data_IF_723231561293
#
_entry.id   IF_723231561293
#
_cell.length_a   1.000
_cell.length_b   1.000
_cell.length_c   1.000
_cell.angle_alpha   90.00
_cell.angle_beta   90.00
_cell.angle_gamma   90.00
#
_symmetry.space_group_name_H-M   'P 1'
#
loop_
_entity.id
_entity.type
_entity.pdbx_description
1 polymer ?
#
# COMPACT_ATOMS: atom_id res chain seq x y z
N UNK A 1 13.15 1.33 19.93
CA UNK A 1 11.52 1.01 20.70
C UNK A 1 11.00 0.29 18.90
N UNK A 2 9.99 -0.13 19.35
CA UNK A 2 9.22 -0.61 17.95
C UNK A 2 8.58 0.68 17.37
N UNK A 3 8.83 0.96 16.88
CA UNK A 3 8.42 2.65 16.07
C UNK A 3 6.40 2.09 15.71
N UNK A 4 5.65 2.66 15.72
CA UNK A 4 4.54 2.69 15.27
C UNK A 4 4.78 3.21 13.81
N UNK A 5 3.79 2.24 12.88
CA UNK A 5 3.65 2.35 11.44
C UNK A 5 2.82 4.09 11.42
N UNK A 6 3.31 4.55 10.65
CA UNK A 6 2.24 6.20 9.95
C UNK A 6 2.37 5.59 8.79
N UNK A 7 0.93 6.29 8.29
CA UNK A 7 0.84 6.41 6.57
C UNK A 7 1.30 7.98 6.25
N UNK A 8 1.46 8.13 5.07
CA UNK A 8 1.97 9.07 4.46
C UNK A 8 0.56 9.98 3.27
N UNK A 9 0.25 10.73 3.80
CA UNK A 9 -0.65 11.25 2.96
C UNK A 9 -0.15 11.83 1.36
N UNK A 10 1.03 12.45 1.24
CA UNK A 10 1.59 12.65 0.05
C UNK A 10 1.65 11.08 -1.05
N UNK A 11 1.54 10.63 -0.71
CA UNK A 11 1.93 8.89 -1.48
C UNK A 11 0.35 8.39 -1.51
N UNK A 12 -0.52 8.54 -0.58
CA UNK A 12 -2.14 8.38 -0.76
C UNK A 12 -2.72 8.39 -2.01
N UNK A 13 -3.33 7.48 -2.42
CA UNK A 13 -4.26 7.83 -4.08
C UNK A 13 -5.47 8.75 -3.47
N UNK A 14 -5.48 9.44 -4.07
CA UNK A 14 -7.22 10.54 -3.83
C UNK A 14 -8.47 10.01 -3.64
N UNK A 15 -8.49 8.42 -3.75
CA UNK A 15 -9.54 7.90 -2.83
C UNK A 15 -9.41 7.16 -1.89
N UNK A 16 -8.08 7.51 -0.82
CA UNK A 16 -8.33 6.85 0.08
C UNK A 16 -7.95 7.67 1.18
N UNK A 17 -9.53 7.40 2.22
CA UNK A 17 -9.42 8.51 3.34
C UNK A 17 -8.42 7.78 4.14
N UNK A 18 -7.45 8.74 5.32
CA UNK A 18 -6.81 7.84 6.39
C UNK A 18 -7.38 8.71 7.59
N UNK A 19 -7.17 8.08 8.94
CA UNK A 19 -7.36 8.72 10.15
C UNK A 19 -6.80 9.74 10.28
N UNK A 20 -6.91 10.24 11.36
CA UNK A 20 -6.47 11.51 12.19
C UNK A 20 -5.03 11.53 12.16
N UNK A 21 -5.07 10.19 13.54
CA UNK A 21 -3.65 9.73 13.45
C UNK A 21 -2.92 8.89 12.73
N UNK A 22 -3.05 9.03 11.20
CA UNK A 22 -2.41 8.27 10.29
C UNK A 22 -2.23 6.98 10.31
N UNK A 23 -2.65 6.29 11.24
CA UNK A 23 -2.88 4.73 11.61
C UNK A 23 -3.79 3.76 10.51
N UNK A 24 -4.49 4.72 10.59
CA UNK A 24 -6.31 3.84 9.93
C UNK A 24 -5.95 4.30 8.36
N UNK A 25 -6.88 3.43 7.09
CA UNK A 25 -7.07 3.68 6.08
C UNK A 25 -8.15 3.48 5.84
N UNK A 26 -8.97 3.82 4.49
CA UNK A 26 -10.55 3.32 4.18
C UNK A 26 -10.16 4.10 2.47
N UNK A 27 -11.28 3.09 1.58
CA UNK A 27 -11.53 3.65 0.41
C UNK A 27 -13.22 4.83 0.78
N UNK A 28 -12.81 6.06 0.29
CA UNK A 28 -14.06 6.97 0.21
C UNK A 28 -14.65 6.68 -0.83
N UNK A 29 -15.92 7.17 -1.19
CA UNK A 29 -17.06 7.04 -2.02
C UNK A 29 -16.66 8.21 -3.70
N UNK A 30 -16.19 9.56 -3.14
CA UNK A 30 -15.70 10.38 -3.92
C UNK A 30 -13.98 10.40 -3.98
N UNK A 31 -14.00 10.85 -4.93
CA UNK A 31 -12.17 11.58 -5.15
C UNK A 31 -12.09 12.72 -4.36
N UNK A 32 -10.87 12.60 -3.69
CA UNK A 32 -10.39 13.83 -3.09
C UNK A 32 -10.04 14.91 -4.43
N UNK A 33 -10.20 16.34 -3.92
CA UNK A 33 -9.51 17.34 -5.26
C UNK A 33 -7.96 17.78 -4.47
N UNK A 34 -7.08 16.35 -4.47
CA UNK A 34 -5.62 16.63 -4.08
C UNK A 34 -4.76 16.57 -5.22
N UNK A 35 -4.12 17.54 -5.37
CA UNK A 35 -2.74 18.03 -6.55
C UNK A 35 -1.86 16.46 -7.41
N UNK A 36 -1.63 16.34 -8.24
CA UNK A 36 -0.92 15.56 -8.67
C UNK A 36 0.50 15.70 -8.09
N UNK A 37 0.91 14.88 -7.19
CA UNK A 37 2.57 14.89 -6.63
C UNK A 37 3.22 13.71 -7.21
N UNK A 38 4.64 13.59 -8.04
CA UNK A 38 5.35 12.50 -7.94
C UNK A 38 5.33 11.49 -7.22
N UNK A 39 5.21 11.57 -6.01
CA UNK A 39 4.93 10.89 -4.76
C UNK A 39 3.77 9.94 -4.90
N UNK A 40 2.73 10.89 -5.15
CA UNK A 40 1.29 10.22 -5.30
C UNK A 40 0.72 8.74 -6.26
N UNK A 41 0.32 8.11 -5.66
CA UNK A 41 -0.21 6.81 -6.59
C UNK A 41 -1.63 7.17 -7.29
N UNK A 42 -1.53 7.39 -8.61
CA UNK A 42 -2.60 8.00 -9.03
C UNK A 42 -3.25 6.56 -9.97
N UNK A 43 -2.84 5.73 -10.16
CA UNK A 43 -2.98 4.26 -10.95
C UNK A 43 -3.62 3.06 -9.99
N UNK A 44 -3.06 3.44 -8.82
CA UNK A 44 -3.18 2.46 -8.01
C UNK A 44 -3.97 2.71 -6.65
N UNK A 45 -4.62 1.89 -6.33
CA UNK A 45 -5.04 2.02 -4.91
C UNK A 45 -4.46 2.23 -3.73
N UNK A 46 -3.51 2.92 -3.74
CA UNK A 46 -2.43 2.41 -2.80
C UNK A 46 -1.82 4.10 -1.42
N UNK A 47 -1.12 3.93 -0.45
CA UNK A 47 -0.57 4.61 0.47
C UNK A 47 0.50 3.85 0.85
N UNK A 48 1.87 4.49 1.48
CA UNK A 48 2.63 4.00 1.70
C UNK A 48 2.91 4.59 3.51
N UNK A 49 3.61 3.55 4.35
CA UNK A 49 3.91 3.91 5.22
C UNK A 49 5.34 5.37 5.02
N UNK A 50 5.29 6.32 6.22
CA UNK A 50 5.73 7.05 6.54
C UNK A 50 7.24 7.38 6.50
N UNK A 51 7.63 5.87 7.03
CA UNK A 51 9.18 5.96 6.84
C UNK A 51 9.52 4.31 6.32
N UNK A 52 10.70 4.34 5.52
CA UNK A 52 11.15 3.54 4.37
C UNK A 52 12.21 2.52 5.07
N UNK A 53 12.83 1.31 5.23
CA UNK A 53 14.09 0.57 5.72
C UNK A 53 15.19 0.80 4.49
N UNK A 54 16.34 0.55 4.90
CA UNK A 54 17.34 0.31 4.17
C UNK A 54 17.99 -0.79 5.16
N UNK A 55 17.82 -1.52 6.50
CA UNK A 55 18.46 -2.08 6.42
C UNK A 55 18.28 -3.03 8.17
N UNK A 56 18.19 -4.33 8.35
CA UNK A 56 17.58 -4.42 9.74
C UNK A 56 16.08 -5.82 9.78
N UNK A 57 15.23 -5.81 10.77
CA UNK A 57 14.29 -6.83 10.31
C UNK A 57 13.15 -5.58 11.66
N UNK A 58 12.10 -5.52 10.98
CA UNK A 58 10.85 -4.96 11.59
C UNK A 58 9.49 -5.71 10.63
N UNK A 59 8.91 -5.24 11.71
CA UNK A 59 7.67 -6.22 12.08
C UNK A 59 6.50 -4.96 12.26
N UNK A 60 5.23 -4.86 11.90
CA UNK A 60 3.95 -4.42 11.92
C UNK A 60 2.86 -5.04 11.80
N UNK A 61 1.50 -4.99 12.27
CA UNK A 61 0.48 -5.31 12.50
C UNK A 61 -0.38 -4.74 11.88
N UNK A 62 -1.44 -5.44 10.86
CA UNK A 62 -2.72 -4.55 9.95
C UNK A 62 -3.83 -5.47 10.62
N UNK A 63 -4.90 -4.45 10.81
CA UNK A 63 -6.32 -4.77 11.55
C UNK A 63 -7.10 -4.73 10.24
N UNK A 64 -7.47 -5.95 9.42
CA UNK A 64 -7.98 -5.47 8.25
C UNK A 64 -9.53 -6.56 9.09
N UNK A 65 -10.24 -6.63 9.42
CA UNK A 65 -11.47 -7.32 10.34
C UNK A 65 -12.11 -7.76 9.13
N UNK A 66 -13.27 -8.08 8.64
CA UNK A 66 -13.86 -8.41 8.02
C UNK A 66 -13.74 -8.35 6.31
N UNK A 67 -12.78 -7.57 6.25
CA UNK A 67 -12.58 -6.86 5.02
C UNK A 67 -12.54 -8.28 3.27
N UNK A 68 -13.17 -7.65 2.60
CA UNK A 68 -13.59 -8.83 1.67
C UNK A 68 -12.26 -8.62 0.54
N UNK A 69 -11.72 -7.61 0.60
CA UNK A 69 -10.70 -6.87 -0.51
C UNK A 69 -9.29 -5.99 0.41
N UNK A 70 -8.60 -6.47 0.29
CA UNK A 70 -7.28 -5.81 0.75
C UNK A 70 -5.65 -6.01 -0.20
N UNK A 71 -4.63 -5.69 0.11
CA UNK A 71 -3.88 -5.50 -0.46
C UNK A 71 -2.54 -4.84 0.83
N UNK A 72 -1.60 -5.63 1.33
CA UNK A 72 -0.55 -5.81 2.70
C UNK A 72 0.87 -6.11 1.94
N UNK A 73 1.85 -5.34 2.35
CA UNK A 73 3.25 -5.96 1.88
C UNK A 73 4.24 -4.81 1.89
N UNK A 74 5.76 -4.73 1.15
CA UNK A 74 6.17 -4.19 1.12
C UNK A 74 6.92 -3.59 -0.41
N UNK A 75 7.14 -2.53 -0.68
CA UNK A 75 7.90 -2.12 -2.07
C UNK A 75 8.75 -1.61 -2.32
N UNK A 76 9.93 -1.51 -3.43
CA UNK A 76 10.57 -0.57 -3.44
C UNK A 76 10.34 1.17 -3.77
N UNK A 77 11.44 2.23 -2.96
CA UNK A 77 10.52 3.39 -3.01
C UNK A 77 10.45 3.69 -5.09
N UNK A 78 11.49 3.18 -5.61
CA UNK A 78 11.46 3.74 -6.93
C UNK A 78 10.14 3.14 -7.60
N UNK A 79 9.12 2.54 -7.37
CA UNK A 79 8.17 1.88 -8.41
C UNK A 79 7.13 2.76 -8.73
N UNK A 80 7.07 2.42 -10.00
CA UNK A 80 5.93 3.48 -10.51
C UNK A 80 4.94 3.62 -9.94
N UNK A 81 4.25 5.27 -9.18
CA UNK A 81 3.48 5.53 -9.24
C UNK A 81 1.98 5.89 -9.87
N UNK A 82 2.39 6.49 -11.32
CA UNK A 82 1.72 7.25 -12.55
C UNK A 82 0.97 6.06 -13.47
N UNK A 83 1.42 4.98 -12.98
CA UNK A 83 0.86 4.36 -14.54
C UNK A 83 0.66 2.58 -13.58
N UNK A 84 -0.11 2.15 -14.59
CA UNK A 84 -0.52 0.69 -13.98
C UNK A 84 0.01 -0.79 -14.47
N UNK A 85 1.26 -0.37 -13.66
CA UNK A 85 2.09 -2.12 -13.43
C UNK A 85 1.12 -3.19 -12.78
N UNK A 86 1.57 -4.33 -12.74
CA UNK A 86 1.94 -5.59 -12.67
C UNK A 86 2.31 -5.58 -11.25
N UNK A 87 1.62 -5.70 -10.28
CA UNK A 87 2.15 -6.42 -8.85
C UNK A 87 3.31 -7.91 -9.03
N UNK A 88 4.40 -7.43 -8.88
CA UNK A 88 5.21 -8.31 -8.87
C UNK A 88 6.87 -7.96 -8.22
N UNK A 89 7.49 -8.87 -7.91
CA UNK A 89 9.13 -8.82 -7.41
C UNK A 89 9.81 -7.70 -8.46
N UNK A 90 9.57 -8.17 -9.82
CA UNK A 90 10.31 -7.81 -10.81
C UNK A 90 9.67 -6.24 -11.03
N UNK A 91 8.85 -5.98 -10.52
CA UNK A 91 7.98 -4.16 -10.66
C UNK A 91 8.46 -3.74 -9.44
N UNK A 92 9.18 -4.37 -8.55
CA UNK A 92 9.76 -3.95 -7.18
C UNK A 92 8.32 -3.83 -5.44
N UNK A 93 7.67 -4.72 -6.01
CA UNK A 93 6.52 -5.15 -5.41
C UNK A 93 6.44 -6.96 -4.39
N UNK A 94 6.17 -7.11 -2.81
CA UNK A 94 6.34 -7.79 -2.46
C UNK A 94 5.44 -7.83 -1.64
N UNK A 95 3.51 -8.12 -2.16
CA UNK A 95 2.16 -8.22 -1.24
C UNK A 95 1.54 -9.32 -1.40
N UNK A 96 0.51 -9.36 -0.10
CA UNK A 96 -0.43 -10.54 0.07
C UNK A 96 -1.36 -9.82 -0.43
N UNK A 97 -2.55 -10.34 -0.94
CA UNK A 97 -3.49 -9.71 -1.08
C UNK A 97 -4.67 -10.85 -1.07
N UNK A 98 -6.24 -9.99 -0.60
CA UNK A 98 -7.57 -10.67 -0.08
C UNK A 98 -8.16 -10.77 -1.12
N UNK A 99 -9.08 -11.16 -2.16
CA UNK A 99 -9.72 -10.68 -3.11
C UNK A 99 -11.54 -11.70 -3.09
N UNK A 100 -12.39 -11.18 -3.12
CA UNK A 100 -13.64 -11.58 -3.54
C UNK A 100 -14.44 -12.61 -1.72
N UNK A 101 -12.96 -12.02 -1.21
CA UNK A 101 -13.61 -12.27 0.85
C UNK A 101 -12.62 -13.58 0.66
N UNK A 102 -12.31 -14.25 -0.28
CA UNK A 102 -11.91 -15.58 0.28
C UNK A 102 -10.37 -16.22 -0.53
N UNK A 103 -9.90 -15.19 -2.08
CA UNK A 103 -8.68 -15.43 -2.74
C UNK A 103 -7.87 -14.76 -2.05
N UNK A 104 -6.88 -15.85 -1.01
CA UNK A 104 -5.64 -14.74 -0.70
C UNK A 104 -4.55 -15.28 -1.74
N UNK A 105 -3.82 -14.34 -2.49
CA UNK A 105 -2.96 -14.12 -3.38
C UNK A 105 -1.32 -14.04 -2.98
N UNK A 106 -0.42 -14.73 -3.46
CA UNK A 106 0.83 -14.36 -3.36
C UNK A 106 1.32 -14.05 -4.73
N UNK A 107 2.19 -12.97 -4.71
CA UNK A 107 2.43 -12.41 -6.59
C UNK A 107 3.69 -12.98 -6.00
N UNK A 108 4.38 -13.93 -5.99
CA UNK A 108 5.85 -14.65 -6.35
C UNK A 108 6.41 -14.56 -7.65
N UNK A 109 7.51 -14.68 -7.90
CA UNK A 109 8.13 -15.09 -9.23
C UNK A 109 8.14 -16.24 -9.24
N UNK A 110 7.25 -17.15 -10.39
CA UNK A 110 7.17 -18.24 -10.62
C UNK A 110 8.86 -18.97 -10.54
N UNK A 111 8.81 -19.90 -9.97
CA UNK A 111 10.68 -20.83 -9.89
C UNK A 111 11.04 -21.17 -11.07
N UNK A 112 12.07 -20.95 -11.44
CA UNK A 112 13.14 -21.29 -12.52
C UNK A 112 12.67 -22.68 -12.41
#
# INVERSE_FOLDING_TARGET
GLSSLTLDPQTAHPNLVLSADLSGVRHGDTKQPLPSAPERFDSSIAVLGAEGFTAGRHYWEVEVEKKTKWTLGVVKVSVNRKKRRPLSPAEGYWVIMLRNGHELKVLDVPPK
#
